data_IF_469188178358
#
_entry.id   IF_469188178358
#
_cell.length_a   1.000
_cell.length_b   1.000
_cell.length_c   1.000
_cell.angle_alpha   90.00
_cell.angle_beta   90.00
_cell.angle_gamma   90.00
#
_symmetry.space_group_name_H-M   'P 1'
#
loop_
_entity.id
_entity.type
_entity.pdbx_description
1 polymer ?
#
# COMPACT_ATOMS: atom_id res chain seq x y z
N UNK A 1 -6.80 -14.43 -9.03
CA UNK A 1 -5.96 -13.27 -8.68
C UNK A 1 -5.77 -13.36 -7.37
N UNK A 2 -4.78 -12.82 -6.49
CA UNK A 2 -4.95 -12.58 -5.03
C UNK A 2 -4.29 -11.28 -4.50
N UNK A 3 -5.24 -11.20 -3.36
CA UNK A 3 -5.42 -9.63 -2.30
C UNK A 3 -4.80 -9.85 -1.65
N UNK A 4 -4.18 -8.90 -0.92
CA UNK A 4 -3.65 -8.86 0.26
C UNK A 4 -4.01 -8.05 1.61
N UNK A 5 -4.56 -8.22 2.31
CA UNK A 5 -5.54 -6.76 3.46
C UNK A 5 -4.40 -6.45 4.55
N UNK A 6 -3.59 -5.11 4.62
CA UNK A 6 -2.86 -5.04 5.90
C UNK A 6 -3.59 -3.82 7.21
N UNK A 7 -3.56 -4.23 7.88
CA UNK A 7 -4.42 -3.45 8.82
C UNK A 7 -3.19 -3.39 10.24
N UNK A 8 -3.28 -1.92 10.54
CA UNK A 8 -2.07 -1.53 11.20
C UNK A 8 -2.58 -1.02 12.56
N UNK A 9 -3.95 -1.40 13.22
CA UNK A 9 -4.76 -0.83 13.73
C UNK A 9 -4.34 -1.85 15.36
N UNK A 10 -4.15 -0.89 16.38
CA UNK A 10 -3.73 -1.57 17.39
C UNK A 10 -5.10 -2.43 18.48
N UNK A 11 -6.03 -1.99 17.69
CA UNK A 11 -7.39 -2.57 18.51
C UNK A 11 -7.83 -4.02 18.24
N UNK A 12 -7.24 -4.44 18.02
CA UNK A 12 -7.09 -6.49 17.48
C UNK A 12 -8.86 -6.27 16.94
N UNK A 13 -9.56 -7.23 17.23
CA UNK A 13 -10.82 -7.68 17.52
C UNK A 13 -12.26 -6.58 17.66
N UNK A 14 -11.42 -5.46 18.08
CA UNK A 14 -12.71 -4.69 18.87
C UNK A 14 -11.91 -3.42 17.26
N UNK A 15 -11.21 -3.28 16.67
CA UNK A 15 -10.74 -2.68 15.12
C UNK A 15 -11.96 -2.12 14.81
N UNK A 16 -11.76 -1.06 14.16
CA UNK A 16 -13.02 -0.49 13.56
C UNK A 16 -12.23 -0.78 11.73
N UNK A 17 -10.98 -0.50 11.80
CA UNK A 17 -10.44 -0.47 10.56
C UNK A 17 -10.34 -1.64 10.41
N UNK A 18 -9.99 -2.79 10.74
CA UNK A 18 -9.92 -3.83 11.21
C UNK A 18 -11.24 -4.21 9.62
N UNK A 19 -12.65 -3.74 10.58
CA UNK A 19 -13.84 -4.44 10.31
C UNK A 19 -13.48 -3.18 8.58
N UNK A 20 -13.50 -2.38 8.26
CA UNK A 20 -13.20 -2.09 6.72
C UNK A 20 -12.51 -3.21 5.97
N UNK A 21 -10.76 -3.16 6.18
CA UNK A 21 -10.24 -3.35 5.77
C UNK A 21 -10.62 -5.29 5.52
N UNK A 22 -11.57 -6.27 5.98
CA UNK A 22 -12.25 -7.17 6.44
C UNK A 22 -13.42 -6.89 5.22
N UNK A 23 -14.11 -6.08 5.22
CA UNK A 23 -14.96 -6.08 4.37
C UNK A 23 -14.86 -5.52 3.08
N UNK A 24 -13.36 -5.18 2.72
CA UNK A 24 -13.03 -4.71 1.32
C UNK A 24 -12.28 -6.66 0.76
N UNK A 25 -11.86 -7.02 2.04
CA UNK A 25 -10.88 -8.62 1.49
C UNK A 25 -12.43 -9.65 1.10
N UNK A 26 -13.43 -9.24 1.78
CA UNK A 26 -14.81 -10.34 1.63
C UNK A 26 -15.67 -9.62 0.59
N UNK A 27 -15.55 -8.75 -0.10
CA UNK A 27 -16.09 -8.12 -1.20
C UNK A 27 -15.32 -8.56 -2.95
N UNK A 28 -13.97 -8.72 -2.74
CA UNK A 28 -13.39 -8.88 -3.36
C UNK A 28 -13.14 -10.88 -3.87
N UNK A 29 -13.51 -11.48 -2.38
CA UNK A 29 -13.43 -12.44 -2.39
C UNK A 29 -14.97 -13.31 -2.86
N UNK A 30 -16.02 -12.62 -3.00
CA UNK A 30 -17.40 -12.20 -3.65
C UNK A 30 -17.11 -12.52 -5.22
N UNK A 31 -15.75 -12.04 -5.38
CA UNK A 31 -15.73 -11.85 -7.37
C UNK A 31 -14.41 -13.36 -7.57
N UNK A 32 -14.23 -13.70 -6.67
CA UNK A 32 -13.33 -15.09 -7.08
C UNK A 32 -11.98 -14.39 -6.44
N UNK A 33 -11.63 -13.79 -5.81
CA UNK A 33 -10.24 -13.49 -5.33
C UNK A 33 -9.96 -14.21 -4.13
N UNK A 34 -8.71 -14.40 -4.50
CA UNK A 34 -8.10 -14.99 -3.02
C UNK A 34 -7.64 -14.53 -2.25
N UNK A 35 -8.07 -13.86 -0.61
CA UNK A 35 -7.20 -12.77 0.24
C UNK A 35 -6.88 -13.42 1.20
N UNK A 36 -6.02 -12.83 1.96
CA UNK A 36 -5.10 -12.95 2.73
C UNK A 36 -5.15 -11.51 3.99
N UNK A 37 -5.52 -11.47 5.15
CA UNK A 37 -5.43 -10.42 6.10
C UNK A 37 -4.21 -10.47 6.70
N UNK A 38 -3.75 -9.57 6.98
CA UNK A 38 -2.45 -9.41 7.64
C UNK A 38 -2.70 -8.15 8.57
N UNK A 39 -2.21 -9.06 9.95
CA UNK A 39 -2.29 -7.92 11.20
C UNK A 39 -0.80 -7.35 11.37
N UNK A 40 -1.18 -6.05 10.85
CA UNK A 40 0.85 -5.44 10.65
C UNK A 40 1.23 -5.55 12.60
N UNK A 41 0.27 -5.31 13.32
CA UNK A 41 0.85 -5.33 14.83
C UNK A 41 1.53 -6.79 15.33
N UNK A 42 1.67 -7.59 14.54
CA UNK A 42 2.56 -9.07 14.55
C UNK A 42 3.30 -9.23 14.03
N UNK A 43 3.86 -8.14 13.22
CA UNK A 43 5.19 -7.68 12.66
C UNK A 43 6.41 -7.08 13.49
N UNK A 44 7.61 -7.54 13.82
CA UNK A 44 8.23 -6.40 13.97
C UNK A 44 9.32 -5.80 12.81
N UNK A 45 8.59 -4.90 12.80
CA UNK A 45 9.71 -3.80 11.30
C UNK A 45 10.11 -2.66 12.29
N UNK A 46 11.69 -2.91 11.97
CA UNK A 46 12.13 -1.32 12.71
C UNK A 46 12.06 -0.14 11.90
N UNK A 47 12.75 0.71 12.64
CA UNK A 47 12.43 2.20 11.95
C UNK A 47 13.56 2.21 11.16
N UNK A 48 13.03 2.48 9.78
CA UNK A 48 14.14 2.79 8.56
C UNK A 48 14.94 4.09 9.02
N UNK A 49 16.51 3.68 9.18
CA UNK A 49 17.16 4.64 9.68
C UNK A 49 18.28 5.78 8.37
N UNK A 50 17.76 5.64 6.95
CA UNK A 50 17.68 5.72 6.15
C UNK A 50 19.55 5.91 5.91
N UNK A 51 20.14 4.32 5.97
CA UNK A 51 21.46 4.13 5.40
C UNK A 51 21.29 3.94 4.12
N UNK A 52 20.34 3.80 3.14
CA UNK A 52 20.26 4.33 1.77
C UNK A 52 21.40 2.55 1.10
N UNK A 53 21.62 1.54 1.96
CA UNK A 53 21.83 0.22 1.46
C UNK A 53 20.93 -0.48 0.44
N UNK A 54 19.67 -0.62 1.05
CA UNK A 54 18.91 -0.96 -0.19
C UNK A 54 18.86 -0.52 -1.72
N UNK A 55 19.34 0.58 -2.03
CA UNK A 55 19.88 1.56 -2.78
C UNK A 55 20.63 0.55 -3.71
N UNK A 56 21.44 0.25 -2.79
CA UNK A 56 23.36 -0.03 -3.84
C UNK A 56 22.87 -1.98 -3.54
N UNK A 57 21.81 -2.54 -2.71
CA UNK A 57 22.02 -4.31 -2.87
C UNK A 57 20.96 -4.79 -3.00
N UNK A 58 19.55 -3.97 -2.82
CA UNK A 58 18.34 -4.58 -2.99
C UNK A 58 18.15 -5.35 -1.64
N UNK A 59 18.50 -4.81 -0.54
CA UNK A 59 18.36 -5.36 0.35
C UNK A 59 18.39 -4.54 1.72
N UNK A 60 17.46 -4.68 2.76
CA UNK A 60 17.37 -3.58 3.91
C UNK A 60 18.56 -4.30 4.64
N UNK A 61 18.73 -3.35 5.48
CA UNK A 61 20.09 -3.81 6.76
C UNK A 61 19.07 -4.55 8.00
N UNK A 62 18.23 -4.44 7.91
CA UNK A 62 17.80 -5.40 9.52
C UNK A 62 16.80 -6.65 9.05
N UNK A 63 17.54 -7.42 9.77
CA UNK A 63 16.92 -8.90 9.74
C UNK A 63 16.07 -8.88 10.72
N UNK A 64 14.52 -8.31 10.13
CA UNK A 64 13.20 -8.19 11.01
C UNK A 64 12.26 -8.77 9.80
N UNK A 65 10.99 -8.48 10.15
CA UNK A 65 10.00 -9.36 9.28
C UNK A 65 9.17 -8.35 8.34
N UNK A 66 10.52 -7.16 7.59
CA UNK A 66 10.45 -6.17 6.34
C UNK A 66 10.10 -7.04 5.54
N UNK A 67 10.93 -7.63 5.10
CA UNK A 67 11.73 -8.43 3.71
C UNK A 67 10.55 -9.56 3.57
N UNK A 68 10.11 -10.42 4.42
CA UNK A 68 9.06 -11.40 4.30
C UNK A 68 8.11 -11.07 4.08
N UNK A 69 7.53 -9.76 4.38
CA UNK A 69 6.11 -9.03 4.36
C UNK A 69 6.12 -8.27 3.08
N UNK A 70 7.05 -7.89 2.36
CA UNK A 70 7.68 -7.25 1.03
C UNK A 70 7.50 -8.25 0.30
N UNK A 71 8.45 -9.32 0.56
CA UNK A 71 7.88 -10.67 -0.71
C UNK A 71 6.63 -11.46 -0.90
N UNK A 72 5.85 -11.34 0.28
CA UNK A 72 4.00 -11.44 0.26
C UNK A 72 3.44 -10.05 -0.60
N UNK A 73 3.91 -9.23 -0.33
CA UNK A 73 3.42 -7.91 -0.94
C UNK A 73 3.61 -8.15 -2.45
N UNK A 74 5.13 -8.49 -2.99
CA UNK A 74 5.13 -8.25 -4.53
C UNK A 74 4.69 -9.41 -4.93
N UNK A 75 4.20 -10.33 -4.35
CA UNK A 75 3.47 -11.85 -5.37
C UNK A 75 1.66 -11.72 -5.03
N UNK A 76 1.69 -10.78 -4.58
CA UNK A 76 -0.17 -10.07 -4.46
C UNK A 76 -0.03 -9.41 -5.90
N UNK A 77 -1.74 -9.79 -6.69
CA UNK A 77 -2.20 -8.84 -7.59
C UNK A 77 -2.75 -7.25 -7.10
N UNK A 78 -2.97 -7.52 -5.59
CA UNK A 78 -3.95 -5.99 -5.07
C UNK A 78 -3.29 -6.31 -4.30
N UNK A 79 -3.83 -5.40 -3.06
CA UNK A 79 -3.44 -4.25 -1.71
C UNK A 79 -4.62 -3.56 -0.96
N UNK A 80 -5.09 -3.80 0.32
CA UNK A 80 -5.92 -3.06 0.78
C UNK A 80 -4.78 -2.34 2.15
N UNK A 81 -4.36 -1.00 2.14
CA UNK A 81 -3.93 -0.65 3.02
C UNK A 81 -5.04 0.10 4.35
N UNK A 82 -4.97 -0.50 5.37
CA UNK A 82 -5.62 -0.09 6.74
C UNK A 82 -4.94 0.74 6.86
N UNK A 83 -5.34 2.03 7.88
CA UNK A 83 -4.70 2.59 9.13
C UNK A 83 -5.73 3.41 9.59
N UNK A 84 -6.13 3.28 11.18
CA UNK A 84 -6.52 4.35 11.88
C UNK A 84 -5.62 6.03 11.78
N UNK A 85 -6.57 7.11 12.01
CA UNK A 85 -6.05 8.29 12.08
C UNK A 85 -5.48 8.59 13.56
N UNK A 86 -4.53 8.59 13.49
CA UNK A 86 -3.89 9.29 15.05
C UNK A 86 -3.37 10.37 14.83
N UNK A 87 -3.46 11.45 15.63
CA UNK A 87 -2.97 12.94 15.10
C UNK A 87 -2.57 13.44 13.56
N UNK A 88 -4.05 12.97 12.95
CA UNK A 88 -3.55 13.74 11.75
C UNK A 88 -2.58 12.72 10.48
N UNK A 89 -2.02 11.36 10.83
CA UNK A 89 -1.27 10.36 10.48
C UNK A 89 -1.72 9.17 10.18
N UNK A 90 -1.25 8.49 9.51
CA UNK A 90 -0.70 7.03 9.72
C UNK A 90 -0.51 6.28 11.18
N UNK A 91 -0.73 5.35 11.77
CA UNK A 91 0.03 4.83 12.94
C UNK A 91 1.36 4.51 12.33
N UNK A 92 2.25 4.86 13.74
CA UNK A 92 3.25 4.00 13.49
C UNK A 92 3.94 2.96 13.45
N UNK A 93 3.28 1.40 13.02
CA UNK A 93 3.44 0.64 12.39
C UNK A 93 2.87 0.96 10.98
N UNK A 94 2.12 0.99 10.64
CA UNK A 94 2.07 1.65 9.19
C UNK A 94 2.83 2.34 8.48
N UNK A 95 3.85 3.62 8.99
CA UNK A 95 4.88 4.68 8.78
C UNK A 95 5.42 3.77 8.91
N UNK A 96 5.65 2.95 9.96
CA UNK A 96 7.37 1.98 9.67
C UNK A 96 7.72 1.18 8.41
N UNK A 97 6.45 0.65 8.26
CA UNK A 97 6.35 -0.13 6.98
C UNK A 97 6.86 0.88 5.95
N UNK A 98 6.03 1.94 5.88
CA UNK A 98 5.91 2.96 4.31
C UNK A 98 7.52 3.66 4.53
N UNK A 99 8.23 3.51 5.49
CA UNK A 99 9.59 4.64 5.76
C UNK A 99 10.84 3.32 5.06
N UNK A 100 10.11 2.17 5.53
CA UNK A 100 11.07 1.30 4.99
C UNK A 100 11.43 1.18 2.92
N UNK A 101 9.98 1.26 2.68
CA UNK A 101 9.91 1.36 1.76
C UNK A 101 10.59 2.43 0.29
N UNK A 102 11.58 2.83 0.59
CA UNK A 102 12.18 4.08 -0.30
C UNK A 102 12.59 3.18 -1.71
N UNK A 103 13.34 2.32 -1.82
CA UNK A 103 13.85 1.34 -3.14
C UNK A 103 12.50 1.00 -3.43
N UNK A 104 11.40 1.00 -3.13
CA UNK A 104 10.23 0.06 -3.56
C UNK A 104 9.58 1.14 -4.40
N UNK A 105 9.87 2.46 -3.95
CA UNK A 105 9.22 3.36 -4.83
C UNK A 105 10.22 3.92 -5.72
N UNK A 106 11.26 4.03 -5.31
CA UNK A 106 12.68 4.54 -6.44
C UNK A 106 12.41 3.43 -7.84
N UNK A 107 11.64 2.52 -7.50
CA UNK A 107 12.45 0.93 -8.34
C UNK A 107 10.94 0.92 -8.83
N UNK A 108 9.49 1.45 -8.25
CA UNK A 108 8.20 1.09 -8.87
C UNK A 108 7.53 -0.55 -8.31
N UNK A 109 8.26 -1.26 -7.41
CA UNK A 109 7.87 -2.38 -7.43
C UNK A 109 6.52 -3.12 -7.53
N UNK A 110 5.47 -2.10 -7.34
CA UNK A 110 4.43 -2.66 -7.63
C UNK A 110 3.55 -2.00 -9.20
N UNK A 111 4.28 -1.33 -9.64
CA UNK A 111 4.04 -1.38 -11.02
C UNK A 111 3.34 -2.56 -11.62
N UNK A 112 1.77 -2.19 -12.26
CA UNK A 112 1.15 -2.87 -12.47
C UNK A 112 0.14 -3.27 -11.68
N UNK A 113 0.33 -3.14 -10.32
CA UNK A 113 -1.06 -3.29 -9.08
C UNK A 113 -2.14 -2.68 -9.36
N UNK A 114 -3.12 -3.15 -8.62
CA UNK A 114 -4.37 -2.19 -8.23
C UNK A 114 -4.70 -2.66 -6.26
N UNK A 115 -4.89 -0.96 -6.19
CA UNK A 115 -5.01 -1.19 -4.34
C UNK A 115 -6.37 0.06 -4.16
N UNK A 116 -6.34 -0.74 -3.37
CA UNK A 116 -7.26 0.44 -1.90
C UNK A 116 -6.92 0.67 -0.93
N UNK A 117 -7.32 1.73 -0.47
CA UNK A 117 -7.42 2.58 0.97
C UNK A 117 -8.50 2.82 1.67
N UNK A 118 -8.39 2.35 3.05
CA UNK A 118 -9.55 2.30 4.36
C UNK A 118 -8.53 3.05 5.59
N UNK A 119 -9.67 3.89 5.97
CA UNK A 119 -9.11 4.63 7.59
C UNK A 119 -10.30 4.53 8.22
N UNK A 120 -10.48 5.10 9.04
CA UNK A 120 -11.33 4.85 10.51
C UNK A 120 -10.67 6.41 11.34
N UNK A 121 -11.26 7.67 11.35
CA UNK A 121 -10.94 8.44 12.27
C UNK A 121 -11.56 8.96 13.50
N UNK A 122 -11.43 9.78 14.67
CA UNK A 122 -12.39 10.67 15.31
C UNK A 122 -12.73 12.25 14.59
N UNK A 123 -12.14 12.88 13.40
CA UNK A 123 -12.48 13.80 13.02
C UNK A 123 -12.28 13.69 11.43
N UNK A 124 -10.92 13.20 10.51
CA UNK A 124 -10.74 13.17 9.16
C UNK A 124 -10.51 11.68 8.72
N UNK A 125 -10.89 11.09 7.86
CA UNK A 125 -10.51 9.47 7.33
C UNK A 125 -9.78 10.48 6.16
N UNK A 126 -10.18 11.16 5.49
CA UNK A 126 -9.76 11.29 3.89
C UNK A 126 -8.15 11.85 3.79
N UNK A 127 -7.96 12.55 4.86
CA UNK A 127 -6.53 12.93 5.23
C UNK A 127 -5.32 11.49 4.71
N UNK A 128 -6.36 10.94 5.53
CA UNK A 128 -4.89 9.65 5.78
C UNK A 128 -5.13 8.54 4.53
N UNK A 129 -7.06 8.59 4.35
CA UNK A 129 -6.81 7.71 2.87
C UNK A 129 -6.30 8.13 1.41
N UNK A 130 -5.82 9.65 1.41
CA UNK A 130 -5.36 9.78 0.21
C UNK A 130 -3.70 9.78 0.49
N UNK A 131 -3.06 10.05 1.39
CA UNK A 131 -1.80 9.70 2.15
C UNK A 131 -1.23 8.33 1.75
N UNK A 132 -2.36 6.93 2.15
CA UNK A 132 -2.38 5.37 1.49
C UNK A 132 -2.57 5.53 0.14
N UNK A 133 -2.87 6.03 -0.42
CA UNK A 133 -3.22 6.10 -2.16
C UNK A 133 -2.18 6.66 -2.42
N UNK A 134 -1.90 8.04 -2.25
CA UNK A 134 -0.75 8.37 -2.72
C UNK A 134 0.52 7.60 -3.01
N UNK A 135 1.01 7.15 -1.65
CA UNK A 135 2.03 6.04 -1.42
C UNK A 135 1.59 4.93 -2.75
N UNK A 136 1.07 4.79 -2.57
CA UNK A 136 0.75 3.52 -4.06
C UNK A 136 0.87 4.13 -4.78
N UNK A 137 1.05 4.76 -5.47
CA UNK A 137 1.03 5.50 -6.72
C UNK A 137 2.66 6.09 -7.32
N UNK A 138 3.18 6.29 -5.45
CA UNK A 138 4.59 6.33 -5.74
C UNK A 138 5.20 4.99 -5.56
N UNK A 139 4.76 4.07 -5.35
CA UNK A 139 5.07 2.82 -5.52
C UNK A 139 5.00 2.01 -6.48
N UNK A 140 4.22 2.89 -7.70
CA UNK A 140 4.19 2.30 -9.17
C UNK A 140 2.48 1.34 -9.12
N UNK A 141 1.75 1.14 -8.26
CA UNK A 141 0.17 1.08 -8.28
C UNK A 141 -1.11 2.12 -8.36
N UNK A 142 -1.93 1.26 -9.03
CA UNK A 142 -3.20 2.04 -9.25
C UNK A 142 -3.50 1.95 -8.35
N UNK A 143 -4.53 2.98 -8.22
CA UNK A 143 -5.99 3.16 -6.67
C UNK A 143 -6.97 3.00 -7.45
N UNK A 144 -8.06 1.83 -7.01
CA UNK A 144 -9.24 1.60 -7.51
C UNK A 144 -10.03 2.74 -6.89
N UNK A 145 -9.35 2.91 -5.04
CA UNK A 145 -10.77 3.69 -4.52
C UNK A 145 -10.11 3.73 -3.07
N UNK A 146 -10.81 4.51 -2.31
CA UNK A 146 -10.62 4.56 -0.68
C UNK A 146 -12.00 4.55 -0.34
N UNK A 147 -12.23 4.10 1.29
CA UNK A 147 -13.47 4.27 1.98
C UNK A 147 -12.93 4.84 3.60
N UNK A 148 -13.37 5.50 4.03
CA UNK A 148 -13.43 5.31 5.84
C UNK A 148 -14.48 6.14 6.40
N UNK A 149 -14.44 5.73 7.44
CA UNK A 149 -15.77 6.14 8.69
C UNK A 149 -14.71 7.19 9.92
N UNK A 150 -15.87 8.02 10.44
CA UNK A 150 -15.86 8.95 11.69
C UNK A 150 -16.52 8.11 12.94
N UNK A 151 -15.40 7.50 13.38
CA UNK A 151 -15.99 6.59 14.64
C UNK A 151 -16.71 7.24 15.56
N UNK A 152 -16.48 8.68 16.08
CA UNK A 152 -17.48 9.55 16.56
C UNK A 152 -18.46 9.67 16.14
N UNK A 153 -18.94 9.67 14.85
CA UNK A 153 -20.66 9.44 14.28
C UNK A 153 -21.44 8.46 14.93
N UNK A 154 -20.64 7.33 15.45
CA UNK A 154 -21.02 6.27 16.21
C UNK A 154 -21.39 4.74 14.68
N UNK A 155 -21.73 3.93 15.29
CA UNK A 155 -21.48 2.63 14.83
C UNK A 155 -22.18 2.81 13.47
N UNK A 156 -23.59 3.55 13.31
CA UNK A 156 -24.45 3.69 11.93
C UNK A 156 -23.19 3.89 10.82
N UNK A 157 -22.68 4.81 11.03
CA UNK A 157 -21.26 5.23 10.30
C UNK A 157 -20.30 4.30 10.01
N UNK A 158 -19.93 3.75 10.98
CA UNK A 158 -19.15 2.55 10.52
C UNK A 158 -19.56 1.61 9.68
N UNK A 159 -21.01 0.85 9.64
CA UNK A 159 -21.54 -0.02 9.02
C UNK A 159 -21.78 0.81 7.97
N UNK A 160 -22.22 1.87 7.47
CA UNK A 160 -22.12 2.18 5.94
C UNK A 160 -20.54 2.13 5.18
N UNK A 161 -19.42 2.64 5.90
CA UNK A 161 -18.36 2.27 5.66
C UNK A 161 -17.80 0.96 5.28
N UNK A 162 -18.17 -0.04 6.05
CA UNK A 162 -18.50 -1.54 6.06
C UNK A 162 -19.20 -1.89 4.63
N UNK A 163 -19.95 -1.13 4.15
CA UNK A 163 -20.84 -1.82 3.27
C UNK A 163 -20.47 -0.89 1.49
N UNK A 164 -19.26 0.50 2.09
CA UNK A 164 -18.50 0.91 0.89
C UNK A 164 -17.30 0.01 0.30
N UNK A 165 -16.84 -0.34 1.93
CA UNK A 165 -15.58 -1.01 1.34
C UNK A 165 -15.40 -2.23 0.77
N UNK A 166 -17.07 -3.27 1.18
CA UNK A 166 -17.39 -4.53 0.67
C UNK A 166 -17.67 -4.45 -1.00
N UNK A 167 -18.28 -3.15 -1.75
CA UNK A 167 -18.39 -3.08 -3.34
C UNK A 167 -17.02 -2.31 -3.71
N UNK A 168 -16.16 -1.86 -2.75
CA UNK A 168 -14.69 -1.17 -2.89
C UNK A 168 -13.75 -2.39 -3.10
N UNK A 169 -14.07 -3.51 -2.74
CA UNK A 169 -13.07 -4.52 -2.81
C UNK A 169 -13.79 -5.43 -4.39
N UNK A 170 -15.11 -5.52 -4.55
CA UNK A 170 -15.46 -5.86 -5.54
C UNK A 170 -15.04 -4.72 -6.67
N UNK A 171 -14.87 -4.02 -7.04
CA UNK A 171 -14.35 -3.00 -7.64
C UNK A 171 -12.92 -3.15 -7.45
N UNK A 172 -11.89 -3.49 -6.67
CA UNK A 172 -11.14 -3.70 -6.67
C UNK A 172 -10.60 -5.18 -7.50
N UNK A 173 -11.47 -6.26 -7.10
CA UNK A 173 -11.16 -7.57 -8.43
C UNK A 173 -11.67 -7.07 -9.95
N UNK A 174 -12.34 -6.23 -9.74
CA UNK A 174 -13.04 -6.29 -11.48
C UNK A 174 -11.92 -5.50 -11.99
N UNK A 175 -11.46 -4.29 -11.27
CA UNK A 175 -9.87 -3.54 -12.03
C UNK A 175 -9.00 -4.73 -12.65
N UNK A 176 -8.56 -5.45 -11.38
CA UNK A 176 -7.50 -6.37 -11.50
C UNK A 176 -8.14 -6.67 -13.03
N UNK A 177 -8.98 -7.80 -13.33
CA UNK A 177 -9.60 -8.87 -13.84
C UNK A 177 -8.92 -7.69 -15.32
N UNK A 178 -9.68 -6.55 -15.18
CA UNK A 178 -9.92 -6.03 -16.20
C UNK A 178 -9.07 -5.01 -17.29
N UNK A 179 -8.01 -4.93 -16.07
CA UNK A 179 -7.09 -3.79 -16.60
C UNK A 179 -6.93 -2.67 -16.47
N UNK A 180 -7.73 -2.50 -15.09
CA UNK A 180 -8.57 -0.79 -15.65
C UNK A 180 -7.98 0.12 -15.92
N UNK A 181 -7.46 0.84 -16.85
CA UNK A 181 -6.60 2.01 -17.33
C UNK A 181 -6.69 3.26 -16.42
N UNK A 182 -6.30 3.52 -15.78
CA UNK A 182 -6.67 4.64 -15.01
C UNK A 182 -5.73 5.80 -15.33
N UNK A 183 -5.77 6.65 -16.53
CA UNK A 183 -5.47 7.30 -17.33
C UNK A 183 -4.39 8.57 -16.43
N UNK A 184 -5.45 9.08 -15.43
CA UNK A 184 -4.93 10.63 -14.33
C UNK A 184 -3.49 9.57 -14.01
N UNK A 185 -3.51 8.32 -13.32
CA UNK A 185 -3.04 7.72 -12.12
C UNK A 185 -1.37 7.28 -13.74
N UNK A 186 -2.09 6.40 -14.28
CA UNK A 186 -0.78 6.24 -15.10
C UNK A 186 0.19 7.47 -15.43
N UNK A 187 -0.23 8.81 -16.06
CA UNK A 187 0.41 9.42 -16.14
C UNK A 187 1.27 9.96 -14.92
N UNK A 188 0.62 10.38 -13.57
CA UNK A 188 1.29 10.65 -12.32
C UNK A 188 2.77 9.48 -12.01
N UNK A 189 2.53 8.42 -12.02
CA UNK A 189 2.88 7.30 -12.09
C UNK A 189 4.51 7.30 -13.32
N UNK A 190 3.83 7.21 -14.76
CA UNK A 190 5.19 7.68 -15.00
C UNK A 190 6.03 8.86 -15.28
N UNK A 191 5.23 10.42 -14.37
CA UNK A 191 5.98 11.30 -14.48
C UNK A 191 7.16 11.15 -13.02
N UNK A 192 6.65 10.27 -12.23
CA UNK A 192 7.34 10.22 -10.93
C UNK A 192 8.27 8.85 -11.41
N UNK A 193 8.62 7.45 -12.47
CA UNK A 193 8.98 6.86 -12.65
C UNK A 193 9.97 7.85 -13.77
N UNK A 194 10.11 8.96 -14.60
CA UNK A 194 11.09 9.87 -15.14
C UNK A 194 12.11 10.77 -14.33
N UNK A 195 11.32 11.26 -13.20
CA UNK A 195 11.98 11.45 -12.18
C UNK A 195 12.92 10.71 -11.57
N UNK A 196 12.72 9.51 -10.89
CA UNK A 196 13.41 8.16 -10.27
C UNK A 196 14.50 8.24 -11.39
N UNK A 197 14.33 7.66 -12.81
CA UNK A 197 14.97 7.62 -13.66
C UNK A 197 16.47 8.11 -13.95
N UNK A 198 16.52 9.52 -13.61
CA UNK A 198 17.41 11.14 -13.79
C UNK A 198 18.41 10.66 -12.53
N UNK A 199 17.73 10.32 -11.64
CA UNK A 199 18.43 10.12 -10.57
C UNK A 199 19.61 8.56 -10.18
N UNK A 200 18.27 7.75 -10.33
CA UNK A 200 19.52 6.33 -10.32
C UNK A 200 20.66 6.20 -11.47
N UNK A 201 20.20 6.99 -12.85
CA UNK A 201 21.38 7.09 -13.74
C UNK A 201 22.71 7.92 -13.36
N UNK A 202 21.91 9.19 -12.59
CA UNK A 202 23.10 9.96 -11.72
C UNK A 202 24.03 9.32 -10.96
N UNK A 203 23.13 8.17 -10.14
CA UNK A 203 23.95 7.79 -8.99
C UNK A 203 24.51 6.60 -9.16
N UNK A 204 24.53 5.98 -10.18
CA UNK A 204 24.17 4.67 -10.57
C UNK A 204 25.62 3.48 -9.86
N UNK A 205 26.85 4.45 -9.65
CA UNK A 205 27.66 3.96 -8.86
C UNK A 205 27.34 3.70 -7.69
N UNK A 206 26.79 4.59 -6.86
CA UNK A 206 26.48 4.64 -5.43
C UNK A 206 24.85 3.30 -5.32
N UNK A 207 24.39 3.34 -6.13
CA UNK A 207 22.87 2.60 -6.08
C UNK A 207 22.83 1.55 -7.59
N UNK A 208 24.26 1.01 -7.67
CA UNK A 208 24.36 0.13 -8.88
C UNK A 208 23.10 -1.27 -8.74
N UNK A 209 22.20 -1.56 -7.48
CA UNK A 209 21.03 -2.81 -7.81
C UNK A 209 20.07 -1.81 -8.42
N UNK A 210 19.72 -0.31 -8.27
CA UNK A 210 18.54 0.73 -8.65
C UNK A 210 18.73 0.04 -10.29
N UNK A 211 20.06 0.70 -10.55
CA UNK A 211 20.57 1.27 -11.86
C UNK A 211 20.24 -0.29 -12.57
N UNK A 212 20.95 -1.05 -12.36
CA UNK A 212 20.65 -2.59 -13.05
C UNK A 212 19.15 -3.40 -12.85
N UNK A 213 18.21 -3.18 -12.00
CA UNK A 213 16.89 -3.10 -12.22
C UNK A 213 16.55 -2.46 -12.97
N UNK A 214 16.84 -1.33 -13.23
CA UNK A 214 16.03 -0.06 -14.33
C UNK A 214 16.62 -0.71 -16.27
N UNK A 215 17.83 -1.32 -15.99
CA UNK A 215 18.32 -1.41 -17.20
C UNK A 215 17.62 -2.69 -17.61
N UNK A 216 17.34 -3.44 -16.90
CA UNK A 216 16.29 -4.84 -16.71
C UNK A 216 14.94 -4.92 -17.02
N UNK A 217 14.39 -3.81 -16.95
CA UNK A 217 13.19 -3.24 -17.10
C UNK A 217 13.01 -2.51 -18.76
N UNK A 218 13.98 -2.34 -18.89
CA UNK A 218 14.07 -1.55 -20.31
C UNK A 218 14.04 -0.55 -19.29
N UNK A 219 13.70 0.55 -18.37
CA UNK A 219 13.76 1.96 -17.74
C UNK A 219 15.01 2.38 -18.09
N UNK A 220 16.26 1.60 -17.75
CA UNK A 220 17.35 2.28 -18.13
C UNK A 220 17.67 3.38 -19.23
#
# INVERSE_FOLDING_TARGET
MRILGLNSSPKGKASQTRRLVQAVLDGAAAKGAETEYIDLRKYTIEYCIGCRKCFATGKCVFDDDYAPLLEKMLAADGMVWGSPNYSFCVNAPMKALIDRMADVIHCQYFDGKYCAAVCTAGRDHAIITRFLANNFNDLGAYVTGTAGALVTEGEAAVARAEILSFSLGQALADDIVSQRPYFDQHVAIDANRLDFQAKIRQYKEQWPYQYEYWEKRGWG
#
